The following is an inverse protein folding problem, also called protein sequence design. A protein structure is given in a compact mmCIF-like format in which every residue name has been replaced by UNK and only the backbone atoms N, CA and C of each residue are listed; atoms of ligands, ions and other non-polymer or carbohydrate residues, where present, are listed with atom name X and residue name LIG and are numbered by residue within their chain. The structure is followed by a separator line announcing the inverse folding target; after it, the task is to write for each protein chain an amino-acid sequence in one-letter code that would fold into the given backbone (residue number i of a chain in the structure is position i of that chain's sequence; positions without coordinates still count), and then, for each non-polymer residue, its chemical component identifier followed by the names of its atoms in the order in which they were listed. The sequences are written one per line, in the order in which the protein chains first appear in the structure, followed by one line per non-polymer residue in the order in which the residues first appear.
data_IF_139412192954
#
_entry.id   IF_139412192954
#
_cell.length_a   1.000
_cell.length_b   1.000
_cell.length_c   1.000
_cell.angle_alpha   90.00
_cell.angle_beta   90.00
_cell.angle_gamma   90.00
#
_symmetry.space_group_name_H-M   'P 1'
#
loop_
_entity.id
_entity.type
_entity.pdbx_description
1 polymer ?
#
# COMPACT_ATOMS: atom_id res chain seq x y z
N UNK A 1 -6.70 -11.74 -30.92
CA UNK A 1 -6.23 -10.55 -30.81
C UNK A 1 -5.58 -11.23 -29.64
N UNK A 2 -4.32 -10.85 -29.02
CA UNK A 2 -3.10 -11.25 -28.18
C UNK A 2 -3.57 -11.07 -26.86
N UNK A 3 -4.24 -11.61 -25.84
CA UNK A 3 -3.84 -10.58 -24.41
C UNK A 3 -3.10 -11.36 -23.70
N UNK A 4 -2.20 -10.31 -23.64
CA UNK A 4 -0.47 -10.29 -23.11
C UNK A 4 -1.45 -10.25 -21.06
N UNK A 5 -0.92 -11.50 -20.62
CA UNK A 5 -1.14 -11.13 -18.87
C UNK A 5 0.06 -10.48 -17.95
N UNK A 6 -0.27 -9.94 -17.36
CA UNK A 6 0.80 -8.99 -16.34
C UNK A 6 2.20 -10.14 -16.25
N UNK A 7 3.05 -9.65 -16.10
CA UNK A 7 4.18 -9.94 -15.89
C UNK A 7 4.11 -10.57 -14.25
N UNK A 8 5.54 -11.67 -13.59
CA UNK A 8 5.45 -11.83 -12.65
C UNK A 8 5.62 -11.00 -11.55
N UNK A 9 6.52 -10.11 -11.85
CA UNK A 9 7.13 -9.22 -11.33
C UNK A 9 5.84 -8.31 -10.81
N UNK A 10 5.22 -7.89 -11.70
CA UNK A 10 3.72 -7.02 -11.98
C UNK A 10 2.79 -7.33 -10.71
N UNK A 11 2.90 -8.78 -10.98
CA UNK A 11 1.94 -9.62 -10.12
C UNK A 11 2.38 -9.55 -8.56
N UNK A 12 3.67 -9.50 -8.09
CA UNK A 12 4.22 -9.74 -7.26
C UNK A 12 4.20 -8.06 -6.51
N UNK A 13 4.28 -7.17 -6.78
CA UNK A 13 3.99 -5.76 -6.92
C UNK A 13 2.66 -5.42 -6.81
N UNK A 14 1.49 -6.43 -7.24
CA UNK A 14 0.13 -5.93 -6.99
C UNK A 14 -0.16 -6.13 -5.89
N UNK A 15 0.79 -6.92 -5.03
CA UNK A 15 0.40 -7.41 -3.60
C UNK A 15 1.24 -7.04 -2.43
N UNK A 16 2.85 -6.60 -3.23
CA UNK A 16 3.74 -6.09 -2.44
C UNK A 16 3.05 -4.98 -1.10
N UNK A 17 2.36 -3.77 -1.46
CA UNK A 17 1.81 -3.25 -0.68
C UNK A 17 1.36 -3.24 0.11
N UNK A 18 -0.22 -4.65 0.34
CA UNK A 18 -0.62 -4.87 0.99
C UNK A 18 -0.48 -5.29 2.21
N UNK A 19 0.64 -6.19 2.66
CA UNK A 19 2.22 -6.98 3.43
C UNK A 19 1.98 -5.33 4.66
N UNK A 20 2.82 -4.00 4.16
CA UNK A 20 2.85 -3.41 5.38
C UNK A 20 1.69 -2.62 5.87
N UNK A 21 0.23 -3.01 5.18
CA UNK A 21 -0.73 -2.03 5.43
C UNK A 21 -1.21 -2.48 6.55
N UNK A 22 -1.50 -4.88 6.12
CA UNK A 22 -1.92 -5.15 7.52
C UNK A 22 -0.69 -5.02 8.60
N UNK A 23 0.61 -5.35 8.42
CA UNK A 23 1.12 -4.58 9.62
C UNK A 23 1.16 -3.89 10.11
N UNK A 24 0.95 -2.52 9.91
CA UNK A 24 0.82 -1.16 10.38
C UNK A 24 -0.93 -1.57 11.30
N UNK A 25 -1.66 -2.44 10.63
CA UNK A 25 -3.07 -2.43 11.68
C UNK A 25 -2.87 -3.09 12.76
N UNK A 26 -2.32 -4.26 12.29
CA UNK A 26 -1.70 -5.32 13.73
C UNK A 26 -1.11 -4.51 14.79
N UNK A 27 0.07 -3.74 14.19
CA UNK A 27 1.21 -3.37 15.12
C UNK A 27 0.53 -1.99 16.34
N UNK A 28 -0.48 -0.73 15.39
CA UNK A 28 -1.46 -0.17 15.85
C UNK A 28 -2.22 -0.60 16.72
N UNK A 29 -2.88 -2.04 16.49
CA UNK A 29 -3.82 -2.55 17.35
C UNK A 29 -5.48 -2.24 16.87
N UNK A 30 -5.23 -1.30 15.43
CA UNK A 30 -6.40 -1.42 14.57
C UNK A 30 -6.87 0.24 15.77
N UNK A 31 -5.76 0.83 15.27
CA UNK A 31 -5.01 2.65 16.20
C UNK A 31 -5.69 2.69 17.31
N UNK A 32 -5.45 1.49 18.11
CA UNK A 32 -5.93 1.15 19.11
C UNK A 32 -5.20 3.03 20.18
N UNK A 33 -5.72 3.70 20.90
CA UNK A 33 -5.06 4.92 21.66
C UNK A 33 -4.43 4.66 22.45
N UNK A 34 -4.56 3.61 23.26
CA UNK A 34 -3.54 2.78 24.34
C UNK A 34 -3.01 1.82 23.77
N UNK A 35 -1.96 1.86 22.49
CA UNK A 35 -1.22 0.66 21.95
C UNK A 35 -0.49 -0.83 23.64
N UNK A 36 -0.80 -1.96 23.31
CA UNK A 36 0.33 -2.48 24.23
C UNK A 36 1.69 -2.63 23.98
N UNK A 37 1.97 -1.91 22.98
CA UNK A 37 3.14 -2.61 22.37
C UNK A 37 4.24 -1.35 21.87
N UNK A 38 5.33 -1.45 22.58
CA UNK A 38 6.34 -0.12 22.96
C UNK A 38 6.25 0.51 21.45
N UNK A 39 6.47 1.75 22.09
CA UNK A 39 6.19 3.28 21.32
C UNK A 39 6.75 3.22 19.67
N UNK A 40 7.97 2.21 19.54
CA UNK A 40 8.74 2.10 18.32
C UNK A 40 7.97 1.48 17.32
N UNK A 41 7.28 0.22 18.16
CA UNK A 41 6.26 -0.95 17.03
C UNK A 41 4.81 -0.17 17.00
N UNK A 42 4.63 0.78 17.89
CA UNK A 42 3.16 0.89 17.97
C UNK A 42 2.70 2.70 17.15
N UNK A 43 3.79 3.39 17.24
CA UNK A 43 4.49 4.35 16.42
C UNK A 43 4.87 4.87 15.14
N UNK A 44 6.34 4.67 15.50
CA UNK A 44 7.33 5.04 14.70
C UNK A 44 7.34 4.03 13.16
N UNK A 45 7.50 2.39 13.60
CA UNK A 45 7.58 1.71 12.74
C UNK A 45 6.60 1.43 11.85
N UNK A 46 5.32 1.76 12.25
CA UNK A 46 3.72 1.71 11.57
C UNK A 46 3.97 3.38 10.59
N UNK A 47 4.74 4.50 10.59
CA UNK A 47 4.66 5.52 9.62
C UNK A 47 5.88 5.09 8.97
N UNK A 48 6.62 4.17 9.08
CA UNK A 48 7.95 3.88 8.19
C UNK A 48 7.26 2.73 6.89
N UNK A 49 6.60 1.88 7.71
CA UNK A 49 5.44 1.04 7.04
C UNK A 49 4.70 1.20 6.39
N UNK A 50 4.12 2.47 6.16
CA UNK A 50 2.95 3.05 5.41
C UNK A 50 3.51 3.86 4.37
N UNK A 51 4.53 4.69 4.57
CA UNK A 51 5.28 5.56 3.45
C UNK A 51 6.08 4.03 2.91
N UNK A 52 6.92 3.03 2.80
CA UNK A 52 6.78 1.70 2.29
C UNK A 52 5.72 0.94 1.24
N UNK A 53 4.83 1.22 1.92
CA UNK A 53 3.79 0.80 1.47
C UNK A 53 3.26 1.86 -0.27
N UNK A 54 3.14 2.78 0.76
CA UNK A 54 3.17 3.82 -0.61
C UNK A 54 3.89 3.74 -1.98
N UNK A 55 5.19 3.61 -1.72
CA UNK A 55 6.59 4.00 -2.04
C UNK A 55 6.52 2.25 -3.47
N UNK A 56 6.38 1.54 -2.40
CA UNK A 56 6.03 -0.04 -3.67
C UNK A 56 4.41 0.40 -4.31
N UNK A 57 3.30 1.18 -3.67
CA UNK A 57 2.12 0.98 -4.81
C UNK A 57 2.54 2.11 -5.64
N UNK A 58 3.32 2.81 -5.74
CA UNK A 58 4.12 3.75 -7.11
C UNK A 58 4.77 2.82 -7.66
N UNK A 59 5.05 2.14 -7.37
CA UNK A 59 6.18 1.64 -8.42
C UNK A 59 5.38 0.52 -9.05
N UNK A 60 4.00 -0.50 -8.57
CA UNK A 60 2.93 -1.11 -8.65
C UNK A 60 1.94 -0.39 -10.04
N UNK A 61 2.09 0.85 -9.53
CA UNK A 61 0.84 1.78 -10.55
C UNK A 61 2.04 1.71 -11.90
N UNK A 62 3.37 2.75 -11.82
CA UNK A 62 4.05 2.57 -12.86
C UNK A 62 4.23 1.38 -13.50
N UNK A 63 4.57 0.48 -13.37
CA UNK A 63 5.20 -0.90 -13.38
C UNK A 63 3.63 -1.24 -14.20
N UNK A 64 2.52 -1.17 -14.21
CA UNK A 64 1.47 -1.45 -14.68
C UNK A 64 1.06 -1.01 -16.11
N UNK A 65 1.24 0.21 -15.86
CA UNK A 65 1.39 1.28 -17.04
C UNK A 65 2.31 1.14 -17.88
N UNK A 66 3.32 0.58 -17.99
CA UNK A 66 4.87 0.46 -18.95
C UNK A 66 4.51 -1.34 -19.36
N UNK A 67 3.93 -2.34 -18.74
CA UNK A 67 3.09 -3.19 -18.90
C UNK A 67 2.00 -3.08 -19.75
N UNK A 68 1.58 -2.66 -19.82
CA UNK A 68 -0.13 -2.64 -20.74
C UNK A 68 0.21 -2.68 -21.90
N UNK A 69 -0.46 -3.73 -22.55
CA UNK A 69 -0.44 -3.83 -23.87
C UNK A 69 -1.33 -2.29 -24.71
N UNK A 70 -0.58 -1.65 -25.86
CA UNK A 70 -1.12 -0.39 -26.47
C UNK A 70 -2.38 -0.87 -27.37
N UNK A 71 -2.75 -2.20 -27.71
CA UNK A 71 -3.84 -2.48 -28.65
C UNK A 71 -4.14 -4.03 -28.10
N UNK A 72 -5.50 -3.92 -26.99
CA UNK A 72 -5.96 -5.24 -26.53
C UNK A 72 -6.67 -4.78 -25.48
N UNK A 73 -6.93 -6.04 -24.99
CA UNK A 73 -7.73 -6.05 -23.43
C UNK A 73 -6.87 -5.73 -22.22
N UNK A 74 -7.04 -4.52 -21.79
CA UNK A 74 -6.22 -3.98 -20.86
C UNK A 74 -6.89 -3.88 -19.50
N UNK A 75 -7.77 -4.50 -19.20
CA UNK A 75 -9.13 -4.86 -18.04
C UNK A 75 -7.98 -5.67 -16.71
N UNK A 76 -7.27 -6.47 -16.89
CA UNK A 76 -5.96 -6.53 -15.85
C UNK A 76 -5.07 -5.32 -15.11
N UNK A 77 -4.47 -4.81 -16.22
CA UNK A 77 -3.91 -3.59 -16.23
C UNK A 77 -4.59 -2.72 -15.24
N UNK A 78 -5.57 -2.41 -15.90
CA UNK A 78 -6.37 -1.42 -14.94
C UNK A 78 -6.83 -1.39 -13.71
N UNK A 79 -7.25 -2.32 -13.47
CA UNK A 79 -7.56 -3.37 -12.27
C UNK A 79 -5.88 -3.31 -10.98
N UNK A 80 -4.86 -3.39 -11.99
CA UNK A 80 -3.70 -3.56 -10.99
C UNK A 80 -3.30 -1.84 -10.80
N UNK A 81 -3.79 -1.05 -11.95
CA UNK A 81 -3.63 0.22 -11.71
C UNK A 81 -4.13 0.98 -10.13
N UNK A 82 -5.77 0.28 -10.21
CA UNK A 82 -6.56 1.03 -9.88
C UNK A 82 -6.31 0.45 -8.34
N UNK A 83 -5.90 -0.89 -7.92
CA UNK A 83 -5.70 -1.37 -6.64
C UNK A 83 -4.29 -0.27 -6.09
N UNK A 84 -3.26 -0.28 -6.61
CA UNK A 84 -1.92 0.44 -6.78
C UNK A 84 -2.73 2.10 -6.35
N UNK A 85 -3.38 2.71 -6.73
CA UNK A 85 -4.51 3.75 -6.28
C UNK A 85 -4.87 3.87 -5.53
N UNK A 86 -5.66 2.73 -4.82
CA UNK A 86 -6.12 2.66 -3.56
C UNK A 86 -5.05 1.94 -2.53
N UNK A 87 -4.07 1.80 -2.64
CA UNK A 87 -3.09 1.39 -1.47
C UNK A 87 -2.18 2.50 -1.21
N UNK A 88 -2.12 3.50 -1.95
CA UNK A 88 -1.92 5.21 -1.75
C UNK A 88 -2.27 5.36 -1.04
N UNK A 89 -3.76 5.99 -1.21
CA UNK A 89 -4.75 6.68 -0.79
C UNK A 89 -4.99 5.82 0.95
N UNK A 90 -5.01 4.51 1.02
CA UNK A 90 -5.03 3.61 1.83
C UNK A 90 -3.86 4.05 2.92
N UNK A 91 -2.39 4.17 2.34
CA UNK A 91 -1.07 4.21 2.98
C UNK A 91 -1.54 6.14 3.67
N UNK A 92 -1.82 6.51 2.58
CA UNK A 92 -2.03 7.94 3.41
C UNK A 92 -3.27 8.07 4.57
N UNK A 93 -4.02 7.53 4.42
CA UNK A 93 -5.54 7.81 5.78
C UNK A 93 -4.64 7.12 6.99
N UNK A 94 -3.81 5.99 6.54
CA UNK A 94 -3.00 5.07 7.86
C UNK A 94 -2.01 6.27 8.69
N UNK A 95 -1.50 7.02 7.63
CA UNK A 95 -0.17 8.02 8.25
C UNK A 95 -0.64 9.26 9.12
N UNK A 96 -2.37 9.19 8.18
CA UNK A 96 -2.81 10.70 9.12
C UNK A 96 -3.15 10.34 10.28
N UNK A 97 -4.01 8.87 10.22
CA UNK A 97 -4.16 8.14 11.62
C UNK A 97 -3.08 8.19 12.74
N UNK A 98 -2.20 7.97 12.40
CA UNK A 98 -0.95 7.73 13.31
C UNK A 98 -0.62 9.00 13.99
N UNK A 99 -0.28 10.12 12.88
CA UNK A 99 0.06 11.19 13.34
C UNK A 99 -0.78 12.11 14.07
N UNK A 100 -2.12 11.90 13.70
CA UNK A 100 -3.48 12.24 14.84
C UNK A 100 -3.24 11.51 15.94
N UNK A 101 -3.43 10.37 16.25
CA UNK A 101 -3.76 9.65 17.54
C UNK A 101 -2.06 9.94 18.27
N UNK A 102 -1.28 9.54 17.59
CA UNK A 102 0.27 9.15 18.56
C UNK A 102 0.63 10.25 18.69
N UNK A 103 0.63 11.52 17.70
CA UNK A 103 1.87 12.49 17.77
C UNK A 103 0.90 14.11 18.18
N UNK A 104 -0.52 13.80 17.54
CA UNK A 104 -1.40 15.52 18.13
C UNK A 104 -1.89 15.35 19.62
N UNK A 105 -2.12 14.17 19.36
CA UNK A 105 -2.91 13.91 20.68
C UNK A 105 -2.26 13.83 22.18
N UNK A 106 -1.43 13.62 21.70
CA UNK A 106 -0.25 13.00 22.41
C UNK A 106 -0.28 14.15 24.04
#
# INVERSE_FOLDING_TARGET
METRLPSKTLTALAVVPLIPLLLVWVLTEGFSANPSLPPFFSKILPLLLSLISMLSAVFAYNAARDEEPEWGGGLLFKLIEGLALGYVLLALIFTVLIITIYFVRA
#
